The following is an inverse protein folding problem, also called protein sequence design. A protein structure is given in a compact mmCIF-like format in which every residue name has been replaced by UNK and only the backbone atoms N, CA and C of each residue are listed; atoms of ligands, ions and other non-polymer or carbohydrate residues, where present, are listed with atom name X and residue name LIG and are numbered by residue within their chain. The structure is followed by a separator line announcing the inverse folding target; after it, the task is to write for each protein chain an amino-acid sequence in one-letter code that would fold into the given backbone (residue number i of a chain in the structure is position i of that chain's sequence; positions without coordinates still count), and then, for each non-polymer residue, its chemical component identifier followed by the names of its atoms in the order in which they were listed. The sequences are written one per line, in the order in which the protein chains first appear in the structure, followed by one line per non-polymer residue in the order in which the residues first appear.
data_IF_910168787692
#
_entry.id   IF_910168787692
#
_cell.length_a   1.000
_cell.length_b   1.000
_cell.length_c   1.000
_cell.angle_alpha   90.00
_cell.angle_beta   90.00
_cell.angle_gamma   90.00
#
_symmetry.space_group_name_H-M   'P 1'
#
loop_
_entity.id
_entity.type
_entity.pdbx_description
1 polymer ?
#
# COMPACT_ATOMS: atom_id res chain seq x y z
N UNK A 1 8.67 -1.28 4.19
CA UNK A 1 9.56 -2.87 4.18
C UNK A 1 9.28 -3.81 5.50
N UNK A 2 8.93 -3.02 6.38
CA UNK A 2 8.31 -3.50 7.81
C UNK A 2 7.16 -4.43 8.00
N UNK A 3 6.14 -4.50 7.26
CA UNK A 3 5.01 -4.93 7.13
C UNK A 3 5.53 -6.56 6.40
N UNK A 4 5.83 -6.12 5.05
CA UNK A 4 5.90 -6.94 4.15
C UNK A 4 6.98 -8.11 4.72
N UNK A 5 8.45 -7.53 5.68
CA UNK A 5 9.17 -8.77 5.83
C UNK A 5 8.73 -9.57 7.32
N UNK A 6 7.70 -8.98 7.56
CA UNK A 6 7.38 -9.50 8.74
C UNK A 6 5.88 -10.54 8.03
N UNK A 7 5.49 -10.77 7.38
CA UNK A 7 4.51 -11.28 6.58
C UNK A 7 4.85 -11.99 6.12
N UNK A 8 6.22 -12.02 5.25
CA UNK A 8 6.88 -13.31 4.73
C UNK A 8 7.36 -14.13 6.00
N UNK A 9 7.85 -13.66 6.75
CA UNK A 9 8.59 -14.49 8.25
C UNK A 9 7.65 -15.20 8.70
N UNK A 10 6.11 -14.63 8.93
CA UNK A 10 5.15 -14.86 9.50
C UNK A 10 5.01 -16.33 8.82
N UNK A 11 4.38 -16.36 7.28
CA UNK A 11 4.26 -17.12 6.63
C UNK A 11 4.74 -18.40 6.25
N UNK A 12 6.25 -18.15 6.52
CA UNK A 12 7.31 -19.25 6.55
C UNK A 12 7.06 -20.11 7.78
N UNK A 13 6.90 -19.24 8.94
CA UNK A 13 7.31 -19.78 10.48
C UNK A 13 5.82 -20.59 10.53
N UNK A 14 4.59 -20.28 9.94
CA UNK A 14 3.15 -20.88 10.32
C UNK A 14 2.79 -22.12 9.12
N UNK A 15 3.82 -22.35 8.21
CA UNK A 15 3.27 -23.53 7.44
C UNK A 15 2.62 -24.88 7.48
N UNK A 16 3.77 -24.97 8.65
CA UNK A 16 3.28 -26.61 8.98
C UNK A 16 2.56 -26.68 10.31
N UNK A 17 1.60 -25.42 10.68
CA UNK A 17 0.38 -25.37 11.50
C UNK A 17 -1.11 -24.71 10.21
N UNK A 18 -0.86 -25.20 8.94
CA UNK A 18 -2.36 -25.43 8.15
C UNK A 18 -2.70 -23.63 7.82
N UNK A 19 -1.81 -22.35 8.37
CA UNK A 19 -1.87 -21.12 8.68
C UNK A 19 -1.12 -20.26 7.42
N UNK A 20 -1.57 -19.43 6.58
CA UNK A 20 -1.45 -19.00 5.68
C UNK A 20 -1.12 -16.91 6.11
N UNK A 21 -0.12 -16.56 5.97
CA UNK A 21 -0.24 -15.14 6.23
C UNK A 21 -0.10 -14.46 5.25
N UNK A 22 -0.96 -13.48 4.53
CA UNK A 22 -1.02 -12.73 3.67
C UNK A 22 -0.91 -11.45 3.81
N UNK A 23 -0.68 -10.23 2.63
CA UNK A 23 -1.04 -8.63 3.24
C UNK A 23 -1.69 -8.07 1.98
N UNK A 24 -2.45 -7.25 2.31
CA UNK A 24 -3.08 -6.12 1.63
C UNK A 24 -1.64 -5.55 1.34
N UNK A 25 -1.91 -4.61 0.41
CA UNK A 25 -0.99 -3.75 -0.36
C UNK A 25 -1.92 -2.62 -0.59
N UNK A 26 -2.39 -1.52 0.23
CA UNK A 26 -3.40 -0.83 -0.37
C UNK A 26 -2.70 0.34 -1.02
N UNK A 27 -3.02 1.40 -2.20
CA UNK A 27 -2.63 2.40 -2.34
C UNK A 27 -3.43 3.55 -1.64
N UNK A 28 -3.89 4.75 -2.08
CA UNK A 28 -4.77 5.49 -0.97
C UNK A 28 -5.94 5.05 -1.44
N UNK A 29 -7.00 4.46 -0.32
CA UNK A 29 -8.26 4.07 0.09
C UNK A 29 -9.15 5.07 0.55
N UNK A 30 -10.13 5.53 -0.20
CA UNK A 30 -11.20 6.67 0.36
C UNK A 30 -11.81 5.78 1.51
N UNK A 31 -11.99 5.80 2.62
CA UNK A 31 -11.80 5.32 4.38
C UNK A 31 -11.97 6.99 4.84
N UNK A 32 -12.65 6.90 5.96
CA UNK A 32 -12.42 8.14 6.88
C UNK A 32 -11.41 8.56 7.62
N UNK A 33 -10.21 7.41 7.38
CA UNK A 33 -8.64 7.76 7.79
C UNK A 33 -8.47 8.85 7.08
N UNK A 34 -8.53 9.25 5.46
CA UNK A 34 -8.29 10.31 4.50
C UNK A 34 -9.26 11.60 4.86
N UNK A 35 -10.22 11.50 5.81
CA UNK A 35 -11.28 12.55 5.85
C UNK A 35 -10.95 13.75 7.03
N UNK A 36 -9.48 13.26 7.92
CA UNK A 36 -8.90 14.16 8.60
C UNK A 36 -7.55 14.43 7.95
N UNK A 37 -7.85 16.04 7.73
CA UNK A 37 -6.82 16.82 7.67
C UNK A 37 -5.56 17.29 7.83
N UNK A 38 -4.41 17.32 7.07
CA UNK A 38 -3.00 16.98 7.01
C UNK A 38 -2.76 17.64 8.73
N UNK A 39 -3.51 18.30 8.70
CA UNK A 39 -3.10 19.51 10.55
C UNK A 39 -4.70 19.03 11.00
N UNK A 40 -4.24 19.21 11.84
CA UNK A 40 -5.50 19.42 13.25
C UNK A 40 -5.93 20.89 12.74
N UNK A 41 -7.64 21.15 12.74
CA UNK A 41 -8.42 21.83 12.41
C UNK A 41 -8.26 22.58 10.76
N UNK A 42 -7.55 21.65 10.08
CA UNK A 42 -7.90 21.90 8.40
C UNK A 42 -9.29 21.69 8.03
N UNK A 43 -9.56 22.53 7.17
CA UNK A 43 -11.08 22.66 6.50
C UNK A 43 -10.57 22.24 5.27
N UNK A 44 -9.60 20.95 5.00
CA UNK A 44 -9.42 20.30 3.53
C UNK A 44 -9.35 18.92 3.95
N UNK A 45 -10.12 18.16 2.88
CA UNK A 45 -9.78 16.38 3.68
C UNK A 45 -8.46 16.27 2.84
N UNK A 46 -8.14 15.34 3.52
CA UNK A 46 -6.54 14.89 2.76
C UNK A 46 -6.86 14.19 1.53
N UNK A 47 -8.31 13.29 1.60
CA UNK A 47 -8.17 12.83 0.01
C UNK A 47 -8.19 13.68 -0.88
N UNK A 48 -8.46 14.60 -1.11
CA UNK A 48 -8.56 15.61 -1.70
C UNK A 48 -7.20 16.57 -2.06
N UNK A 49 -6.35 16.91 -0.59
CA UNK A 49 -5.00 17.18 -1.26
C UNK A 49 -4.45 15.83 -1.89
N UNK A 50 -4.39 14.86 -1.60
CA UNK A 50 -3.96 13.55 -2.48
C UNK A 50 -4.24 13.37 -3.50
N UNK A 51 -5.78 13.66 -4.54
CA UNK A 51 -6.42 13.91 -6.18
C UNK A 51 -5.54 15.28 -6.26
N UNK A 52 -5.87 16.32 -5.78
CA UNK A 52 -4.99 17.56 -6.64
C UNK A 52 -3.11 17.38 -6.08
N UNK A 53 -2.48 16.42 -5.67
CA UNK A 53 -1.05 16.20 -5.76
C UNK A 53 -1.06 15.16 -6.53
N UNK A 54 -2.02 14.91 -7.65
CA UNK A 54 -2.37 13.79 -8.89
C UNK A 54 -2.20 12.55 -8.97
N UNK A 55 -2.70 12.49 -7.36
CA UNK A 55 -2.50 10.51 -7.09
C UNK A 55 -4.08 10.12 -6.91
N UNK A 56 -4.18 8.78 -7.07
CA UNK A 56 -5.40 8.42 -7.26
C UNK A 56 -6.08 7.72 -6.08
N UNK A 57 -7.10 8.12 -5.87
CA UNK A 57 -8.01 7.39 -4.51
C UNK A 57 -8.52 6.50 -4.69
N UNK A 58 -8.67 5.14 -4.72
CA UNK A 58 -9.33 4.42 -5.19
C UNK A 58 -10.67 3.75 -3.85
N UNK A 59 -12.03 3.59 -4.36
CA UNK A 59 -12.74 2.96 -3.90
C UNK A 59 -12.76 1.82 -2.72
N UNK A 60 -13.32 1.76 -1.48
CA UNK A 60 -12.94 0.65 -0.67
C UNK A 60 -13.49 -0.59 -0.81
N UNK A 61 -14.40 -0.61 -1.94
CA UNK A 61 -14.95 -1.92 -2.16
C UNK A 61 -13.53 -2.62 -2.92
N UNK A 62 -12.55 -1.78 -3.45
CA UNK A 62 -11.48 -2.62 -3.88
C UNK A 62 -10.70 -3.08 -2.95
N UNK A 63 -10.82 -2.81 -1.98
CA UNK A 63 -10.04 -2.88 -0.81
C UNK A 63 -10.39 -4.63 0.02
N UNK A 64 -11.88 -4.14 -0.20
CA UNK A 64 -12.58 -5.77 0.23
C UNK A 64 -12.57 -6.58 -0.95
N UNK A 65 -12.42 -6.32 -2.26
CA UNK A 65 -12.47 -7.08 -3.15
C UNK A 65 -10.85 -7.99 -3.24
N UNK A 66 -10.19 -7.04 -2.74
CA UNK A 66 -8.79 -7.69 -2.59
C UNK A 66 -8.30 -8.88 -1.05
N UNK A 67 -9.44 -7.95 -0.09
CA UNK A 67 -9.05 -9.30 1.20
C UNK A 67 -9.66 -10.39 0.41
N UNK A 68 -10.97 -10.64 -0.44
CA UNK A 68 -11.44 -12.06 -0.55
C UNK A 68 -11.11 -12.52 -1.45
N UNK A 69 -10.08 -12.07 -2.36
CA UNK A 69 -9.08 -12.78 -2.99
C UNK A 69 -7.70 -13.23 -2.07
N UNK A 70 -7.27 -12.11 -0.89
CA UNK A 70 -6.39 -12.70 -0.23
C UNK A 70 -6.80 -14.18 0.82
N UNK A 71 -8.04 -14.50 0.72
CA UNK A 71 -8.72 -15.69 1.49
C UNK A 71 -8.51 -16.63 0.26
N UNK A 72 -8.86 -16.11 -0.38
CA UNK A 72 -9.12 -17.42 -1.18
C UNK A 72 -7.88 -17.95 -2.44
N UNK A 73 -6.61 -17.15 -2.44
CA UNK A 73 -5.80 -17.40 -3.25
C UNK A 73 -4.19 -17.53 -3.19
N UNK A 74 -3.15 -17.65 -3.01
CA UNK A 74 -2.01 -18.18 -2.92
C UNK A 74 -0.90 -17.02 -3.21
N UNK A 75 -1.47 -15.93 -3.43
CA UNK A 75 -0.22 -14.82 -3.20
C UNK A 75 -0.13 -14.54 -1.43
N UNK A 76 1.53 -14.08 -1.74
CA UNK A 76 1.62 -13.33 -0.33
C UNK A 76 1.48 -11.75 0.11
N UNK A 77 1.59 -11.41 -1.18
CA UNK A 77 0.92 -9.62 -1.34
C UNK A 77 0.01 -9.60 -2.16
N UNK A 78 -1.17 -8.55 -2.03
CA UNK A 78 -2.43 -8.49 -3.03
C UNK A 78 -2.36 -6.88 -3.05
N UNK A 79 -2.30 -6.62 -3.97
CA UNK A 79 -2.34 -5.03 -4.62
C UNK A 79 -3.47 -4.86 -4.14
N UNK A 80 -3.83 -3.51 -4.03
CA UNK A 80 -5.21 -2.75 -3.90
C UNK A 80 -5.06 -1.62 -4.50
N UNK A 81 -5.68 -1.31 -6.06
CA UNK A 81 -5.60 -0.35 -6.73
C UNK A 81 -3.89 -0.23 -7.85
N UNK A 82 -4.19 0.00 -9.17
CA UNK A 82 -3.37 0.12 -10.31
C UNK A 82 -2.05 0.73 -9.87
N UNK A 83 -1.89 2.09 -8.99
CA UNK A 83 -0.74 2.56 -8.85
C UNK A 83 0.47 1.38 -7.88
N UNK A 84 -0.52 1.01 -7.00
CA UNK A 84 -0.14 -0.15 -6.10
C UNK A 84 0.68 -1.30 -6.92
N UNK A 85 0.11 -1.84 -8.11
CA UNK A 85 0.49 -2.63 -9.05
C UNK A 85 1.95 -2.38 -9.99
N UNK A 86 2.00 -0.86 -10.18
CA UNK A 86 2.30 -0.34 -11.13
C UNK A 86 3.80 -0.50 -10.26
N UNK A 87 3.84 -0.20 -8.76
CA UNK A 87 5.08 -0.01 -7.96
C UNK A 87 5.40 -1.07 -8.07
N UNK A 88 4.67 -2.50 -7.28
CA UNK A 88 5.13 -3.32 -7.42
C UNK A 88 5.64 -4.29 -8.87
N UNK A 89 5.38 -3.80 -9.92
CA UNK A 89 5.76 -4.09 -11.50
C UNK A 89 7.51 -3.28 -11.03
N UNK A 90 7.49 -1.95 -11.31
CA UNK A 90 8.91 -1.43 -11.30
C UNK A 90 9.39 -1.72 -10.08
N UNK A 91 9.42 -2.30 -8.72
CA UNK A 91 10.29 -2.38 -7.93
C UNK A 91 10.82 -4.05 -7.98
N UNK A 92 10.36 -4.69 -9.31
CA UNK A 92 10.88 -6.05 -9.56
C UNK A 92 11.44 -5.46 -10.63
N UNK A 93 11.51 -4.84 -11.54
CA UNK A 93 12.13 -4.81 -12.84
C UNK A 93 13.21 -3.83 -12.91
N UNK A 94 12.98 -2.49 -11.98
CA UNK A 94 13.80 -1.48 -12.71
C UNK A 94 14.09 -0.99 -10.74
N UNK A 95 14.23 -1.81 -10.13
CA UNK A 95 14.60 -1.39 -8.87
C UNK A 95 15.44 0.22 -8.29
N UNK A 96 16.42 0.56 -8.83
CA UNK A 96 16.98 1.66 -9.29
C UNK A 96 16.07 2.99 -9.47
N UNK A 97 15.34 2.81 -10.06
CA UNK A 97 14.34 3.80 -10.42
C UNK A 97 13.15 4.37 -9.04
N UNK A 98 12.56 3.59 -8.61
CA UNK A 98 12.21 3.26 -7.17
C UNK A 98 13.14 4.35 -6.37
N UNK A 99 14.26 4.15 -6.17
CA UNK A 99 15.21 4.33 -5.18
C UNK A 99 16.21 6.12 -5.62
N UNK A 100 15.98 5.61 -6.97
CA UNK A 100 16.16 7.43 -6.77
C UNK A 100 14.89 8.33 -6.58
N UNK A 101 13.55 7.57 -7.15
CA UNK A 101 12.51 8.63 -6.54
C UNK A 101 12.33 8.45 -5.20
N UNK A 102 12.64 7.68 -4.64
CA UNK A 102 12.46 8.06 -2.61
C UNK A 102 13.41 8.53 -2.44
N UNK A 103 14.81 8.92 -2.84
CA UNK A 103 15.73 9.80 -2.46
C UNK A 103 15.76 10.97 -2.98
N UNK A 104 14.75 11.29 -3.61
CA UNK A 104 13.98 12.64 -4.11
C UNK A 104 13.27 13.38 -3.25
N UNK A 105 12.40 12.82 -2.40
CA UNK A 105 11.46 12.66 -2.04
C UNK A 105 11.70 12.68 -0.41
N UNK A 106 12.45 12.19 0.11
CA UNK A 106 13.13 12.96 1.35
C UNK A 106 14.48 13.87 1.55
N UNK A 107 13.85 14.83 2.16
CA UNK A 107 14.56 16.20 2.35
C UNK A 107 16.12 16.08 2.76
N UNK A 108 16.73 16.94 2.36
CA UNK A 108 18.33 16.44 2.63
C UNK A 108 18.61 16.43 4.30
N UNK A 109 19.05 15.63 4.96
CA UNK A 109 19.78 15.73 6.81
C UNK A 109 20.61 17.46 6.19
N UNK A 110 19.94 17.93 7.55
CA UNK A 110 20.86 18.99 8.27
C UNK A 110 22.56 18.64 8.42
#
# INVERSE_FOLDING_TARGET
FAVRGLTEALDAEFRDLDIRVTSLMPWFIDTPILDMGTTEGANVKMADEIRDAGQDVYPVSLAAERAWDAAHGDDIHYMAGKAAQRAKFISRWAPGLIRNQVKKSVPPRD
#
